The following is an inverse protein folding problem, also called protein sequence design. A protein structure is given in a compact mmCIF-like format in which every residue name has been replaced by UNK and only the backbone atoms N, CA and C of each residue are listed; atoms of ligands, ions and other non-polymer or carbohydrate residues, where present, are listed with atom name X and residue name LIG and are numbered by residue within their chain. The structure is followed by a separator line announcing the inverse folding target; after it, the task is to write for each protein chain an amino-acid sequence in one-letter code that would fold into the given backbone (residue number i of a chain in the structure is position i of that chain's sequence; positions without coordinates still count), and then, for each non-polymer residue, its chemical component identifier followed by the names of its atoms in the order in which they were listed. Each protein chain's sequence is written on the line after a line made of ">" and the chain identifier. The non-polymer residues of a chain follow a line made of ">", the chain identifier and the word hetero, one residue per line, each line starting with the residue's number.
data_IF_919906378134
#
_entry.id   IF_919906378134
#
_cell.length_a   1.000
_cell.length_b   1.000
_cell.length_c   1.000
_cell.angle_alpha   90.00
_cell.angle_beta   90.00
_cell.angle_gamma   90.00
#
_symmetry.space_group_name_H-M   'P 1'
#
loop_
_entity.id
_entity.type
_entity.pdbx_description
1 polymer ?
#
# COMPACT_ATOMS: atom_id res chain seq x y z
N UNK A 1 -55.84 -6.64 -25.19
CA UNK A 1 -54.97 -7.65 -24.61
C UNK A 1 -53.82 -6.89 -24.85
N UNK A 2 -53.17 -5.60 -23.58
CA UNK A 2 -52.14 -4.65 -23.86
C UNK A 2 -50.81 -6.02 -23.32
N UNK A 3 -49.64 -5.15 -24.51
CA UNK A 3 -48.44 -5.54 -24.28
C UNK A 3 -48.24 -4.89 -23.38
N UNK A 4 -47.76 -4.97 -22.31
CA UNK A 4 -47.33 -4.60 -21.21
C UNK A 4 -45.96 -4.22 -21.34
N UNK A 5 -45.36 -3.34 -21.59
CA UNK A 5 -43.58 -2.84 -21.56
C UNK A 5 -43.08 -2.83 -20.37
N UNK A 6 -42.64 -3.51 -20.39
CA UNK A 6 -41.55 -3.75 -19.27
C UNK A 6 -40.80 -2.05 -19.35
N UNK A 7 -41.08 -1.06 -18.71
CA UNK A 7 -40.22 -0.08 -18.47
C UNK A 7 -38.77 -0.64 -17.64
N UNK A 8 -37.90 -0.72 -18.18
CA UNK A 8 -36.04 -1.20 -17.49
C UNK A 8 -36.35 0.25 -16.94
N UNK A 9 -36.26 0.31 -15.44
CA UNK A 9 -36.05 1.53 -14.84
C UNK A 9 -34.56 1.68 -15.16
N UNK A 10 -34.24 3.33 -15.40
CA UNK A 10 -32.40 3.21 -15.59
C UNK A 10 -32.29 3.32 -14.09
N UNK A 11 -30.74 2.72 -13.75
CA UNK A 11 -30.20 2.60 -12.37
C UNK A 11 -30.11 3.99 -11.91
N UNK A 12 -30.42 4.51 -10.86
CA UNK A 12 -30.20 5.89 -9.96
C UNK A 12 -28.89 5.94 -9.22
N UNK A 13 -28.36 6.58 -8.97
CA UNK A 13 -27.14 6.52 -7.68
C UNK A 13 -27.59 6.19 -6.79
N UNK A 14 -28.89 6.42 -6.51
CA UNK A 14 -29.88 5.28 -5.00
C UNK A 14 -29.46 4.38 -4.69
N UNK A 15 -29.44 3.39 -5.93
CA UNK A 15 -29.30 2.36 -6.37
C UNK A 15 -27.90 1.32 -6.27
N UNK A 16 -26.90 2.56 -6.03
CA UNK A 16 -25.07 1.72 -5.67
C UNK A 16 -25.40 1.50 -4.09
N UNK A 17 -24.09 0.49 -4.01
CA UNK A 17 -23.70 0.09 -2.67
C UNK A 17 -23.02 0.86 -2.25
N UNK A 18 -23.07 1.30 -1.12
CA UNK A 18 -22.11 1.93 0.23
C UNK A 18 -22.76 3.68 -0.23
N UNK A 19 -23.04 3.99 -1.06
CA UNK A 19 -23.94 5.71 -1.03
C UNK A 19 -24.97 6.12 -0.16
N UNK A 20 -24.92 4.82 0.67
CA UNK A 20 -26.38 5.53 1.76
C UNK A 20 -25.26 5.98 3.10
N UNK A 21 -24.15 5.90 3.16
CA UNK A 21 -22.56 5.78 3.90
C UNK A 21 -22.45 7.32 3.86
N UNK A 22 -22.55 7.94 2.80
CA UNK A 22 -21.64 9.04 2.61
C UNK A 22 -22.65 9.82 2.37
N UNK A 23 -23.30 11.18 3.51
CA UNK A 23 -24.33 12.13 3.33
C UNK A 23 -24.24 13.12 1.82
N UNK A 24 -22.95 13.22 1.36
CA UNK A 24 -22.82 14.27 0.36
C UNK A 24 -23.30 13.45 -0.74
N UNK A 25 -23.43 12.18 -0.76
CA UNK A 25 -23.87 11.63 -2.16
C UNK A 25 -25.29 11.42 -2.11
N UNK A 26 -26.36 11.35 -0.57
CA UNK A 26 -27.56 10.88 -0.66
C UNK A 26 -28.00 12.22 -1.40
N UNK A 27 -27.98 13.19 -2.04
CA UNK A 27 -28.16 14.63 -2.68
C UNK A 27 -28.39 14.92 -4.20
N UNK A 28 -27.60 13.05 -4.31
CA UNK A 28 -27.67 12.65 -6.44
C UNK A 28 -28.51 11.08 -6.07
N UNK A 29 -29.23 11.09 -4.85
CA UNK A 29 -29.87 9.19 -5.03
C UNK A 29 -31.07 9.62 -6.44
N UNK A 30 -31.42 10.86 -6.87
CA UNK A 30 -32.44 10.66 -7.74
C UNK A 30 -31.62 10.93 -9.30
N UNK A 31 -30.28 10.73 -9.44
CA UNK A 31 -29.43 11.04 -10.30
C UNK A 31 -29.04 10.01 -11.15
N UNK A 32 -29.49 9.74 -12.24
CA UNK A 32 -29.09 8.61 -13.17
C UNK A 32 -28.02 7.97 -13.69
N UNK A 33 -27.70 7.34 -13.74
CA UNK A 33 -26.04 6.80 -13.88
C UNK A 33 -26.30 5.90 -15.16
N UNK A 34 -25.54 7.09 -16.19
CA UNK A 34 -25.53 6.73 -17.53
C UNK A 34 -24.46 5.52 -18.31
N UNK A 35 -24.91 4.93 -19.44
CA UNK A 35 -24.91 3.76 -19.84
C UNK A 35 -23.38 3.98 -19.82
N UNK A 36 -22.38 2.85 -19.19
CA UNK A 36 -21.02 3.09 -19.36
C UNK A 36 -20.39 3.02 -21.09
N UNK A 37 -19.34 4.04 -21.62
CA UNK A 37 -18.63 3.86 -22.16
C UNK A 37 -17.95 3.02 -22.90
N UNK A 38 -17.30 2.08 -21.72
CA UNK A 38 -16.52 1.30 -22.02
C UNK A 38 -16.94 -0.34 -21.14
N UNK A 39 -16.26 -1.16 -21.99
CA UNK A 39 -17.00 -2.44 -21.11
C UNK A 39 -16.03 -2.45 -19.51
N UNK A 40 -16.62 -2.61 -18.38
CA UNK A 40 -15.73 -3.07 -17.53
C UNK A 40 -14.92 -4.08 -17.38
N UNK A 41 -13.33 -3.47 -16.62
CA UNK A 41 -12.38 -3.82 -16.86
C UNK A 41 -12.45 -5.64 -16.34
N UNK A 42 -11.84 -6.06 -16.78
CA UNK A 42 -11.78 -7.40 -15.80
C UNK A 42 -10.75 -7.54 -14.55
N UNK A 43 -11.18 -8.05 -13.74
CA UNK A 43 -10.39 -8.27 -12.39
C UNK A 43 -8.80 -8.45 -12.58
N UNK A 44 -9.22 -9.06 -13.46
CA UNK A 44 -7.49 -9.87 -13.45
C UNK A 44 -6.36 -8.71 -14.33
N UNK A 45 -6.97 -7.82 -15.01
CA UNK A 45 -6.50 -6.67 -15.31
C UNK A 45 -6.15 -5.25 -13.98
N UNK A 46 -6.97 -5.64 -13.42
CA UNK A 46 -6.81 -5.22 -12.41
C UNK A 46 -6.66 -5.42 -10.73
N UNK A 47 -5.12 -6.40 -11.19
CA UNK A 47 -4.59 -6.68 -9.61
C UNK A 47 -3.29 -6.05 -9.38
N UNK A 48 -3.07 -5.04 -9.75
CA UNK A 48 -1.85 -3.91 -9.35
C UNK A 48 -3.36 -3.13 -8.17
N UNK A 49 -4.34 -3.44 -7.77
CA UNK A 49 -5.21 -2.66 -7.32
C UNK A 49 -5.32 -3.44 -5.75
N UNK A 50 -4.95 -4.81 -6.21
CA UNK A 50 -5.47 -5.74 -4.54
C UNK A 50 -3.54 -5.67 -3.77
N UNK A 51 -3.88 -4.46 -2.83
CA UNK A 51 -3.13 -4.31 -1.80
C UNK A 51 -2.82 -5.95 -0.96
N UNK A 52 -1.82 -5.87 -0.83
CA UNK A 52 -1.12 -6.62 0.43
C UNK A 52 -1.29 -6.12 2.06
N UNK A 53 -2.52 -6.79 2.58
CA UNK A 53 -2.68 -6.68 3.72
C UNK A 53 -2.07 -7.59 4.50
N UNK A 54 -1.35 -8.36 3.97
CA UNK A 54 -0.62 -9.06 5.39
C UNK A 54 0.24 -8.04 5.93
N UNK A 55 0.46 -8.48 7.32
CA UNK A 55 1.00 -7.77 8.22
C UNK A 55 2.27 -7.57 7.82
N UNK A 56 3.17 -7.22 7.12
CA UNK A 56 4.81 -7.37 6.21
C UNK A 56 5.58 -6.76 7.00
N UNK A 57 4.83 -6.04 7.81
CA UNK A 57 6.15 -5.83 8.97
C UNK A 57 6.56 -6.10 9.79
N UNK A 58 5.59 -7.38 10.44
CA UNK A 58 6.29 -8.40 10.88
C UNK A 58 7.03 -9.44 10.57
N UNK A 59 7.68 -9.52 9.74
CA UNK A 59 8.88 -10.15 9.39
C UNK A 59 10.21 -9.72 9.87
N UNK A 60 10.22 -8.07 9.88
CA UNK A 60 11.09 -7.17 10.53
C UNK A 60 10.83 -7.61 11.69
N UNK A 61 12.33 -7.76 12.55
CA UNK A 61 12.39 -8.34 13.76
C UNK A 61 12.25 -7.56 14.77
N UNK A 62 11.87 -6.40 14.54
CA UNK A 62 12.16 -5.11 15.38
C UNK A 62 10.91 -4.33 15.54
N UNK A 63 9.77 -5.13 14.39
CA UNK A 63 8.66 -4.83 14.52
C UNK A 63 7.23 -5.92 14.50
N UNK A 64 8.26 -6.99 14.98
CA UNK A 64 7.65 -8.41 15.36
C UNK A 64 6.32 -8.34 15.90
N UNK A 65 6.40 -7.75 17.03
CA UNK A 65 5.42 -7.80 17.81
C UNK A 65 4.53 -6.34 18.45
N UNK A 66 4.84 -5.32 17.11
CA UNK A 66 4.03 -4.09 16.94
C UNK A 66 2.61 -4.22 16.03
N UNK A 67 1.65 -3.74 16.27
CA UNK A 67 0.28 -4.01 15.66
C UNK A 67 0.05 -3.18 14.73
N UNK A 68 -1.01 -3.29 14.12
CA UNK A 68 -1.48 -2.47 12.92
C UNK A 68 -1.96 -0.90 12.74
N UNK A 69 -2.52 -1.07 14.19
CA UNK A 69 -2.90 0.54 14.41
C UNK A 69 -1.58 1.20 14.98
N UNK A 70 -0.98 0.44 15.45
CA UNK A 70 0.36 1.58 16.16
C UNK A 70 1.20 1.72 14.80
N UNK A 71 2.31 0.54 14.06
CA UNK A 71 2.52 0.36 12.57
C UNK A 71 1.86 1.57 11.91
N UNK A 72 0.69 1.76 11.22
CA UNK A 72 0.12 2.63 10.40
C UNK A 72 0.53 4.33 10.51
N UNK A 73 -0.04 4.43 12.42
CA UNK A 73 0.56 5.96 12.71
C UNK A 73 1.53 6.71 12.67
N UNK A 74 1.32 8.03 11.59
CA UNK A 74 2.79 8.37 11.21
C UNK A 74 3.46 8.94 11.94
N UNK A 75 3.13 9.14 13.38
CA UNK A 75 4.46 9.27 14.28
C UNK A 75 5.09 7.93 14.99
N UNK A 76 4.84 7.01 15.00
CA UNK A 76 5.39 5.45 14.58
C UNK A 76 6.32 5.89 13.73
N UNK A 77 5.67 5.57 12.61
CA UNK A 77 6.63 5.73 11.14
C UNK A 77 7.64 6.84 11.23
N UNK A 78 7.66 8.01 11.65
CA UNK A 78 8.27 9.44 11.93
C UNK A 78 9.01 9.06 12.76
N UNK A 79 9.54 8.51 14.30
CA UNK A 79 10.09 8.25 15.15
C UNK A 79 11.09 6.68 14.74
N UNK A 80 10.19 5.76 14.03
CA UNK A 80 11.43 5.00 13.91
C UNK A 80 11.88 4.82 11.94
N UNK A 81 12.29 5.48 11.62
CA UNK A 81 12.60 5.66 10.64
C UNK A 81 14.08 5.55 10.57
N UNK A 82 14.75 5.00 9.66
CA UNK A 82 15.86 4.47 9.47
C UNK A 82 16.95 5.36 8.89
N UNK A 83 17.28 6.00 9.67
CA UNK A 83 18.59 7.45 8.98
C UNK A 83 20.00 7.30 9.47
N UNK A 84 20.44 5.78 9.46
CA UNK A 84 21.45 5.93 9.45
C UNK A 84 21.78 3.95 8.88
N UNK A 85 23.25 3.64 8.39
CA UNK A 85 23.65 2.54 8.43
C UNK A 85 23.07 1.76 9.66
N UNK A 86 23.39 2.25 10.86
CA UNK A 86 23.44 1.39 11.99
C UNK A 86 22.46 0.83 12.13
N UNK A 87 21.04 1.98 12.28
CA UNK A 87 19.92 1.90 12.83
C UNK A 87 19.04 0.70 11.87
N UNK A 88 19.62 0.40 10.20
CA UNK A 88 19.06 -0.13 9.13
C UNK A 88 19.22 -1.69 9.91
N UNK A 89 20.55 -1.99 10.01
CA UNK A 89 21.02 -2.90 10.82
C UNK A 89 20.22 -3.65 12.12
N UNK A 90 20.35 -2.75 12.85
CA UNK A 90 19.27 -2.80 14.28
C UNK A 90 17.83 -3.46 13.71
N UNK A 91 17.35 -2.80 12.67
CA UNK A 91 15.96 -2.75 12.32
C UNK A 91 15.85 -4.39 12.08
N UNK A 92 16.54 -4.41 10.60
CA UNK A 92 16.32 -5.74 10.03
C UNK A 92 16.86 -6.95 10.52
N UNK A 93 17.91 -6.54 11.39
CA UNK A 93 18.59 -7.80 11.90
C UNK A 93 19.10 -8.87 11.28
N UNK A 94 19.01 -9.85 11.16
CA UNK A 94 19.37 -11.53 10.31
C UNK A 94 18.50 -11.29 8.96
N UNK A 95 17.90 -10.56 8.59
CA UNK A 95 17.09 -10.66 7.23
C UNK A 95 17.99 -9.96 6.10
N UNK A 96 19.29 -9.90 6.65
CA UNK A 96 20.32 -8.99 5.91
C UNK A 96 20.95 -9.54 5.52
N UNK A 97 21.94 -10.16 4.73
CA UNK A 97 23.25 -10.74 4.74
C UNK A 97 24.13 -10.13 5.26
N UNK A 98 25.28 -10.14 6.20
CA UNK A 98 26.36 -9.50 6.85
C UNK A 98 27.62 -8.60 5.39
N UNK A 99 27.34 -9.14 4.40
CA UNK A 99 27.81 -9.03 2.82
C UNK A 99 26.93 -8.03 2.11
N UNK A 100 25.65 -8.34 2.26
CA UNK A 100 24.76 -6.84 2.17
C UNK A 100 24.89 -5.58 2.98
N UNK A 101 24.89 -5.89 4.14
CA UNK A 101 25.27 -4.69 4.98
C UNK A 101 26.27 -4.00 5.00
N UNK A 102 27.62 -5.03 4.79
CA UNK A 102 29.19 -3.86 4.59
C UNK A 102 29.18 -3.40 3.11
N UNK A 103 28.12 -4.16 2.07
CA UNK A 103 28.74 -3.32 0.88
C UNK A 103 27.70 -1.61 1.05
N UNK A 104 25.88 -2.05 1.30
CA UNK A 104 25.78 -1.33 1.73
C UNK A 104 26.35 0.13 2.56
N UNK A 105 27.06 -0.25 3.64
CA UNK A 105 28.02 1.04 4.39
C UNK A 105 28.84 1.48 3.29
N UNK A 106 29.23 0.75 2.70
CA UNK A 106 31.08 1.16 1.73
C UNK A 106 30.65 2.32 1.24
N UNK A 107 28.88 1.89 -0.15
CA UNK A 107 28.15 2.92 -0.30
C UNK A 107 28.09 4.43 -0.24
N UNK A 108 27.46 3.95 1.34
CA UNK A 108 27.53 5.29 1.94
C UNK A 108 28.16 6.60 2.16
N UNK A 109 29.38 5.60 2.49
CA UNK A 109 30.78 5.90 3.10
C UNK A 109 31.18 6.78 1.96
N UNK A 110 30.76 6.04 0.76
CA UNK A 110 31.27 6.87 -0.60
C UNK A 110 30.60 8.09 -1.19
N UNK A 111 29.30 8.18 -0.92
CA UNK A 111 28.50 9.07 -1.46
C UNK A 111 27.36 9.22 -0.28
N UNK A 112 27.60 9.93 0.50
CA UNK A 112 27.20 10.22 1.67
C UNK A 112 25.82 11.10 1.27
N UNK A 113 24.57 10.56 1.52
CA UNK A 113 23.30 10.81 1.40
C UNK A 113 22.93 10.99 2.63
N UNK A 114 22.20 12.04 2.59
CA UNK A 114 20.86 12.39 3.65
C UNK A 114 19.68 11.89 3.67
N UNK A 115 19.81 10.13 4.11
CA UNK A 115 18.80 8.99 4.08
C UNK A 115 17.95 9.23 5.31
N UNK A 116 16.08 9.12 4.76
CA UNK A 116 15.29 8.96 5.94
C UNK A 116 14.24 7.78 4.99
N UNK A 117 14.19 6.57 5.86
CA UNK A 117 12.86 5.61 4.95
C UNK A 117 12.34 5.37 6.36
N UNK A 118 11.33 5.19 5.76
CA UNK A 118 10.05 5.02 7.14
C UNK A 118 9.95 3.41 7.37
N UNK A 119 9.34 2.92 8.32
CA UNK A 119 9.42 1.43 8.50
C UNK A 119 8.04 1.04 7.69
N UNK A 120 7.42 1.59 7.28
CA UNK A 120 6.68 1.00 6.24
C UNK A 120 7.46 0.41 4.73
N UNK A 121 8.73 1.46 3.97
CA UNK A 121 9.25 1.43 3.18
C UNK A 121 10.19 0.21 3.37
N UNK A 122 10.67 -0.02 4.56
CA UNK A 122 11.70 -0.94 4.87
C UNK A 122 10.91 -2.28 4.61
N UNK A 123 9.70 -2.43 5.57
CA UNK A 123 9.11 -3.34 5.50
C UNK A 123 8.67 -3.93 4.06
N UNK A 124 8.47 -3.56 3.11
CA UNK A 124 8.30 -3.60 1.54
C UNK A 124 9.55 -4.01 0.72
N UNK A 125 10.71 -4.04 1.41
CA UNK A 125 11.91 -4.50 0.60
C UNK A 125 12.37 -6.26 0.80
N UNK A 126 11.85 -6.58 -0.49
CA UNK A 126 12.44 -8.14 -0.33
C UNK A 126 13.77 -8.41 -0.06
N UNK A 127 13.90 -8.70 1.40
CA UNK A 127 14.94 -9.09 1.84
C UNK A 127 15.96 -10.32 1.43
N UNK A 128 15.51 -11.07 0.81
CA UNK A 128 15.57 -12.25 0.69
C UNK A 128 16.34 -11.97 -1.07
N UNK A 129 16.39 -11.05 -1.70
CA UNK A 129 16.62 -10.69 -2.77
C UNK A 129 16.74 -8.96 -3.04
N UNK A 130 17.87 -8.54 -1.57
CA UNK A 130 17.76 -6.83 -1.82
C UNK A 130 18.64 -6.30 -2.89
N UNK A 131 19.28 -7.38 -3.96
CA UNK A 131 20.14 -6.34 -4.77
C UNK A 131 19.11 -6.36 -5.74
N UNK A 132 17.71 -6.78 -6.06
CA UNK A 132 17.20 -6.51 -7.02
C UNK A 132 15.57 -6.08 -7.08
N UNK A 133 15.42 -5.95 -5.57
CA UNK A 133 14.45 -5.43 -4.98
C UNK A 133 14.13 -4.08 -5.57
N UNK A 134 13.21 -3.23 -6.19
CA UNK A 134 13.10 -2.10 -6.75
C UNK A 134 13.08 -0.75 -5.48
N UNK A 135 12.36 -1.19 -4.31
CA UNK A 135 12.12 -0.36 -3.09
C UNK A 135 13.49 -0.10 -2.84
N UNK A 136 14.33 -0.83 -2.70
CA UNK A 136 15.69 -0.63 -1.97
C UNK A 136 17.04 -0.02 -3.46
N UNK A 137 16.39 -0.38 -4.27
CA UNK A 137 17.34 0.44 -5.47
C UNK A 137 17.19 1.61 -5.28
N UNK A 138 15.70 2.33 -5.31
CA UNK A 138 15.49 3.64 -4.82
C UNK A 138 15.42 4.26 -4.18
N UNK A 139 15.89 3.72 -2.78
CA UNK A 139 16.05 4.50 -1.35
C UNK A 139 17.43 3.61 -0.53
#
# INVERSE_FOLDING_TARGET
>A
MDKQTSVIEEPTVGDLPEISDIPELAKLADVVVPEPIKEEVPHSELEHRDFDDREVWRRIPAFKDVDYEQFIDFKFQLINSVTSPEKLTEIVGELASQEFVNDMEAGLRAAPMNVRVSPYLISRIDWDNPYDDPIRIQF
#
